data_IF_327102309404
#
_entry.id   IF_327102309404
#
_cell.length_a   1.000
_cell.length_b   1.000
_cell.length_c   1.000
_cell.angle_alpha   90.00
_cell.angle_beta   90.00
_cell.angle_gamma   90.00
#
_symmetry.space_group_name_H-M   'P 1'
#
loop_
_entity.id
_entity.type
_entity.pdbx_description
1 polymer ?
#
# COMPACT_ATOMS: atom_id res chain seq x y z
N UNK A 1 4.30 -9.38 20.95
CA UNK A 1 3.43 -10.52 20.87
C UNK A 1 3.81 -11.05 19.48
N UNK A 2 3.87 -12.22 18.75
CA UNK A 2 4.36 -12.69 17.69
C UNK A 2 3.31 -13.23 16.90
N UNK A 3 2.95 -12.60 15.80
CA UNK A 3 1.81 -12.67 14.31
C UNK A 3 2.34 -13.51 13.85
N UNK A 4 1.29 -14.85 13.28
CA UNK A 4 1.46 -15.56 12.67
C UNK A 4 0.71 -15.88 11.25
N UNK A 5 1.35 -15.78 9.63
CA UNK A 5 0.98 -15.57 8.73
C UNK A 5 -0.32 -16.83 8.29
N UNK A 6 -1.31 -16.02 8.12
CA UNK A 6 -2.75 -16.97 8.16
C UNK A 6 -2.73 -17.71 6.94
N UNK A 7 -1.43 -17.94 5.94
CA UNK A 7 -1.72 -18.87 5.09
C UNK A 7 -0.64 -19.65 4.89
N UNK A 8 0.53 -19.55 5.73
CA UNK A 8 1.32 -20.53 5.43
C UNK A 8 2.29 -20.86 7.40
N UNK A 9 1.09 -20.04 7.67
CA UNK A 9 1.66 -20.59 9.71
C UNK A 9 2.85 -20.17 10.28
N UNK A 10 3.87 -19.43 9.15
CA UNK A 10 5.02 -18.80 9.58
C UNK A 10 5.07 -17.59 10.25
N UNK A 11 6.25 -17.37 11.31
CA UNK A 11 5.84 -16.18 12.09
C UNK A 11 6.30 -15.11 10.88
N UNK A 12 5.36 -13.64 11.41
CA UNK A 12 5.90 -12.61 10.64
C UNK A 12 6.97 -11.79 11.03
N UNK A 13 8.04 -11.48 10.20
CA UNK A 13 8.74 -10.66 10.61
C UNK A 13 8.30 -9.50 11.45
N UNK A 14 9.47 -8.85 12.31
CA UNK A 14 8.50 -7.97 12.81
C UNK A 14 8.90 -6.41 12.13
N UNK A 15 10.02 -7.01 11.31
CA UNK A 15 10.35 -5.45 10.45
C UNK A 15 8.66 -5.49 9.53
N UNK A 16 8.36 -5.82 8.94
CA UNK A 16 7.29 -6.15 8.36
C UNK A 16 6.07 -5.40 9.49
N UNK A 17 5.80 -5.82 9.96
CA UNK A 17 4.77 -5.56 11.68
C UNK A 17 5.25 -3.68 11.56
N UNK A 18 6.48 -3.83 11.70
CA UNK A 18 6.76 -2.83 11.96
C UNK A 18 6.33 -1.56 11.02
N UNK A 19 6.85 -1.58 9.38
CA UNK A 19 5.60 -0.91 8.24
C UNK A 19 4.87 -0.86 8.05
N UNK A 20 3.92 -2.10 8.04
CA UNK A 20 2.25 -2.85 8.21
C UNK A 20 1.94 -3.42 9.27
N UNK A 21 1.72 -2.53 10.54
CA UNK A 21 1.09 -3.69 11.66
C UNK A 21 -0.27 -4.10 11.47
N UNK A 22 -1.05 -3.73 10.78
CA UNK A 22 -2.32 -4.58 10.14
C UNK A 22 -2.29 -6.01 9.28
N UNK A 23 -1.27 -5.94 8.90
CA UNK A 23 -0.95 -7.41 7.83
C UNK A 23 -1.09 -8.86 8.53
N UNK A 24 -1.95 -9.68 7.65
CA UNK A 24 -1.89 -10.43 8.56
C UNK A 24 -1.10 -11.87 7.86
N UNK A 25 -0.40 -11.45 6.88
CA UNK A 25 0.47 -12.33 5.82
C UNK A 25 2.30 -11.77 5.83
N UNK A 26 2.59 -13.18 5.41
CA UNK A 26 4.49 -13.18 5.19
C UNK A 26 4.84 -12.36 4.25
N UNK A 27 5.79 -11.96 4.12
CA UNK A 27 6.09 -11.16 2.35
C UNK A 27 6.10 -12.37 1.57
N UNK A 28 6.91 -13.98 1.66
CA UNK A 28 6.42 -14.75 0.53
C UNK A 28 4.75 -15.20 0.66
N UNK A 29 3.93 -15.14 0.93
CA UNK A 29 2.66 -15.14 1.27
C UNK A 29 2.40 -13.92 0.40
N UNK A 30 2.36 -12.82 0.97
CA UNK A 30 2.14 -11.41 0.23
C UNK A 30 2.22 -11.50 -1.27
N UNK A 31 4.09 -12.13 -1.54
CA UNK A 31 4.42 -11.65 -2.90
C UNK A 31 3.33 -12.40 -3.78
N UNK A 32 3.14 -13.95 -3.44
CA UNK A 32 2.28 -15.00 -4.27
C UNK A 32 0.55 -14.36 -4.56
N UNK A 33 -0.05 -14.04 -3.40
CA UNK A 33 -1.43 -13.89 -3.53
C UNK A 33 -1.79 -12.46 -3.25
N UNK A 34 -0.93 -11.68 -3.62
CA UNK A 34 -1.41 -10.29 -2.99
C UNK A 34 -1.20 -9.96 -1.62
N UNK A 35 -0.81 -8.77 -1.12
CA UNK A 35 -1.34 -8.33 0.15
C UNK A 35 -2.60 -8.32 0.86
N UNK A 36 -3.27 -8.68 1.80
CA UNK A 36 -3.98 -8.79 2.34
C UNK A 36 -4.37 -6.96 3.21
N UNK A 37 -3.61 -6.26 3.31
CA UNK A 37 -4.07 -4.74 3.64
C UNK A 37 -4.93 -4.06 2.36
N UNK A 38 -6.22 -3.87 2.70
CA UNK A 38 -6.70 -2.90 1.41
C UNK A 38 -6.58 -1.41 1.53
N UNK A 39 -5.38 -0.88 1.42
CA UNK A 39 -5.23 0.37 1.12
C UNK A 39 -6.35 1.26 0.53
N UNK A 40 -6.92 2.15 0.81
CA UNK A 40 -8.64 2.89 0.22
C UNK A 40 -7.45 3.31 -1.03
N UNK A 41 -7.55 3.36 -2.23
CA UNK A 41 -7.11 4.24 -3.16
C UNK A 41 -7.50 5.56 -3.24
N UNK A 42 -6.32 6.43 -2.76
CA UNK A 42 -6.36 7.86 -2.55
C UNK A 42 -6.85 8.62 -4.00
N UNK A 43 -7.58 8.72 -4.19
CA UNK A 43 -7.76 9.35 -5.69
C UNK A 43 -6.93 10.61 -5.76
N UNK A 44 -5.36 9.87 -6.32
CA UNK A 44 -4.49 10.98 -6.44
C UNK A 44 -4.82 11.76 -8.34
N UNK A 45 -6.12 12.29 -8.13
CA UNK A 45 -5.85 13.00 -9.55
C UNK A 45 -6.32 14.51 -9.07
N UNK A 46 -5.62 14.65 -10.02
CA UNK A 46 -5.99 16.50 -9.86
C UNK A 46 -6.90 16.42 -10.54
N UNK A 47 -7.62 17.52 -9.47
CA UNK A 47 -8.98 18.57 -10.28
C UNK A 47 -8.72 19.20 -11.80
N UNK A 48 -9.14 18.72 -12.51
CA UNK A 48 -9.37 19.18 -14.19
C UNK A 48 -8.56 20.58 -14.12
N UNK A 49 -9.33 21.53 -13.63
CA UNK A 49 -9.07 23.02 -13.33
C UNK A 49 -7.56 23.13 -12.94
N UNK A 50 -7.08 22.85 -12.14
CA UNK A 50 -5.82 22.92 -11.73
C UNK A 50 -4.65 22.19 -12.79
N UNK A 51 -4.98 21.12 -13.21
CA UNK A 51 -4.26 20.59 -14.30
C UNK A 51 -4.58 21.44 -15.49
N UNK A 52 -5.67 22.59 -15.68
CA UNK A 52 -5.57 23.61 -16.73
C UNK A 52 -4.57 24.59 -16.51
N UNK A 53 -4.86 24.96 -15.48
CA UNK A 53 -3.77 26.18 -14.86
C UNK A 53 -2.52 25.62 -15.15
N UNK A 54 -1.95 25.01 -14.55
CA UNK A 54 -0.72 24.17 -14.97
C UNK A 54 -0.29 24.29 -16.13
N UNK A 55 -1.11 23.74 -17.80
CA UNK A 55 -0.54 23.83 -18.90
C UNK A 55 -0.60 25.47 -19.20
N UNK A 56 -1.55 26.47 -18.55
CA UNK A 56 -1.53 28.08 -18.90
C UNK A 56 -0.55 28.16 -18.78
N UNK A 57 0.36 27.95 -17.73
CA UNK A 57 0.91 28.76 -17.02
C UNK A 57 2.62 28.38 -17.98
N UNK A 58 2.14 27.62 -18.66
CA UNK A 58 4.08 27.18 -19.19
C UNK A 58 3.44 27.66 -20.85
N UNK A 59 2.27 28.96 -21.09
CA UNK A 59 2.35 28.97 -22.47
C UNK A 59 2.51 30.93 -22.69
N UNK A 60 3.15 31.10 -21.60
CA UNK A 60 3.29 32.63 -21.13
C UNK A 60 4.63 32.65 -21.94
#
# INVERSE_FOLDING_TARGET
MQKKCEICGKIIPEERLRILPETKRCVECAEKNGPDVHAKRRDVGMDIDTYKDLLGAIRS
#
